data_IF_995672679715
#
_entry.id   IF_995672679715
#
_cell.length_a   1.000
_cell.length_b   1.000
_cell.length_c   1.000
_cell.angle_alpha   90.00
_cell.angle_beta   90.00
_cell.angle_gamma   90.00
#
_symmetry.space_group_name_H-M   'P 1'
#
loop_
_entity.id
_entity.type
_entity.pdbx_description
1 polymer ?
#
# COMPACT_ATOMS: atom_id res chain seq x y z
N UNK A 1 3.84 -8.82 12.05
CA UNK A 1 2.92 -8.50 12.78
C UNK A 1 3.11 -8.02 13.84
N UNK A 2 4.53 -7.44 14.55
CA UNK A 2 4.50 -6.13 15.46
C UNK A 2 4.05 -4.92 14.76
N UNK A 3 3.72 -4.86 13.17
CA UNK A 3 3.67 -3.65 12.83
C UNK A 3 2.41 -3.26 12.67
N UNK A 4 1.32 -4.40 12.43
CA UNK A 4 0.23 -4.15 12.35
C UNK A 4 -0.92 -4.14 13.82
N UNK A 5 0.40 -4.73 15.09
CA UNK A 5 -0.32 -4.52 16.38
C UNK A 5 -0.05 -3.34 16.43
N UNK A 6 1.28 -2.41 16.46
CA UNK A 6 1.83 -1.18 16.17
C UNK A 6 0.56 -0.16 15.60
N UNK A 7 0.51 -0.16 14.10
CA UNK A 7 -0.69 0.48 13.27
C UNK A 7 -1.79 0.93 14.47
N UNK A 8 -2.25 -0.41 14.77
CA UNK A 8 -3.81 -0.34 14.94
C UNK A 8 -3.90 0.19 16.46
N UNK A 9 -2.69 0.76 17.55
CA UNK A 9 -2.56 0.93 18.59
C UNK A 9 -2.74 2.57 18.02
N UNK A 10 -1.54 3.14 17.26
CA UNK A 10 -1.56 4.03 16.60
C UNK A 10 -3.15 4.91 16.23
N UNK A 11 -3.57 4.19 15.33
CA UNK A 11 -5.31 4.70 14.68
C UNK A 11 -5.95 4.92 15.85
N UNK A 12 -5.75 3.62 16.86
CA UNK A 12 -7.09 3.56 17.85
C UNK A 12 -6.61 5.13 19.11
N UNK A 13 -6.05 5.72 18.61
CA UNK A 13 -5.54 7.08 19.15
C UNK A 13 -5.81 8.54 18.60
N UNK A 14 -6.25 7.92 17.01
CA UNK A 14 -6.43 9.48 16.75
C UNK A 14 -7.97 9.40 16.21
N UNK A 15 -8.72 8.43 16.56
CA UNK A 15 -9.85 8.62 16.71
C UNK A 15 -10.56 7.73 15.30
N UNK A 16 -11.16 8.60 14.70
CA UNK A 16 -12.04 8.17 13.05
C UNK A 16 -11.47 8.68 12.06
N UNK A 17 -10.45 7.37 11.70
CA UNK A 17 -9.44 7.29 10.69
C UNK A 17 -9.74 6.52 9.66
N UNK A 18 -9.81 6.47 8.60
CA UNK A 18 -9.42 5.61 7.31
C UNK A 18 -8.00 5.07 7.20
N UNK A 19 -7.87 3.50 6.70
CA UNK A 19 -6.26 3.10 6.45
C UNK A 19 -6.06 2.57 5.02
N UNK A 20 -5.79 3.35 3.84
CA UNK A 20 -6.11 2.89 2.67
C UNK A 20 -4.10 1.89 2.88
N UNK A 21 -4.52 0.77 2.14
CA UNK A 21 -3.66 -0.26 1.92
C UNK A 21 -2.60 0.25 0.27
N UNK A 22 -1.66 0.43 0.20
CA UNK A 22 -1.03 0.41 -1.28
C UNK A 22 -0.14 -0.96 -1.32
N UNK A 23 -0.71 -1.33 -2.19
CA UNK A 23 0.71 -2.51 -3.02
C UNK A 23 2.17 -1.95 -3.15
N UNK A 24 2.74 -2.28 -2.95
CA UNK A 24 4.84 -1.63 -3.50
C UNK A 24 4.27 -1.90 -5.07
N UNK A 25 4.64 -1.34 -5.54
CA UNK A 25 4.90 -1.81 -7.24
C UNK A 25 6.53 -2.19 -7.24
N UNK A 26 7.18 -3.23 -7.55
CA UNK A 26 8.59 -3.49 -7.63
C UNK A 26 9.16 -2.57 -9.27
N UNK A 27 9.86 -1.27 -8.84
CA UNK A 27 10.37 -0.75 -10.29
C UNK A 27 11.66 -2.03 -10.18
N UNK A 28 11.61 -1.55 -11.75
CA UNK A 28 13.58 -1.93 -12.15
C UNK A 28 14.69 -2.63 -11.71
N UNK A 29 14.66 -1.44 -10.34
CA UNK A 29 15.60 -0.85 -9.79
C UNK A 29 15.70 -0.87 -8.39
N UNK A 30 14.96 -1.82 -7.70
CA UNK A 30 14.38 -1.50 -6.21
C UNK A 30 15.10 -2.82 -5.55
N UNK A 31 15.94 -1.67 -4.83
CA UNK A 31 16.15 -2.45 -3.32
C UNK A 31 15.25 -2.92 -2.27
N UNK A 32 13.67 -2.46 -2.85
CA UNK A 32 12.08 -2.96 -1.94
C UNK A 32 11.69 -4.24 -2.62
N UNK A 33 11.29 -5.11 -1.81
CA UNK A 33 10.21 -6.00 -2.55
C UNK A 33 8.46 -5.89 -2.06
N UNK A 34 7.65 -5.94 -2.62
CA UNK A 34 6.14 -5.50 -2.58
C UNK A 34 5.62 -6.80 -1.29
N UNK A 35 5.27 -6.39 -0.46
CA UNK A 35 4.46 -7.58 0.27
C UNK A 35 3.57 -8.44 -0.90
N UNK A 36 3.85 -9.99 -0.32
CA UNK A 36 2.85 -10.57 -1.22
C UNK A 36 1.42 -10.24 -0.81
N UNK A 37 0.58 -10.48 -1.94
CA UNK A 37 -0.98 -9.94 -1.57
C UNK A 37 -2.10 -10.76 -0.40
N UNK A 38 -1.19 -11.88 0.14
CA UNK A 38 -2.10 -12.22 1.25
C UNK A 38 -1.48 -11.82 2.09
N UNK A 39 -0.47 -11.02 2.79
CA UNK A 39 0.09 -10.58 3.29
C UNK A 39 -1.07 -9.13 3.37
N UNK A 40 -0.93 -8.22 2.63
CA UNK A 40 -2.14 -7.22 2.68
C UNK A 40 -3.47 -7.82 2.83
N UNK A 41 -4.27 -8.77 2.16
CA UNK A 41 -5.53 -8.88 2.23
C UNK A 41 -5.19 -9.19 4.14
N UNK A 42 -4.38 -10.25 4.79
CA UNK A 42 -4.35 -10.56 5.85
C UNK A 42 -4.25 -9.10 7.11
N UNK A 43 -3.60 -7.76 6.35
CA UNK A 43 -3.83 -6.82 6.65
C UNK A 43 -5.35 -5.93 7.32
N UNK A 44 -5.70 -6.33 6.00
CA UNK A 44 -6.85 -5.58 5.55
C UNK A 44 -8.05 -6.01 6.48
N UNK A 45 -8.30 -7.72 6.51
CA UNK A 45 -9.34 -8.12 7.77
C UNK A 45 -8.86 -7.61 9.22
N UNK A 46 -7.80 -7.68 8.85
CA UNK A 46 -7.22 -7.68 10.59
C UNK A 46 -7.90 -6.15 11.02
N UNK A 47 -7.31 -4.71 9.86
CA UNK A 47 -8.08 -3.74 10.27
C UNK A 47 -9.73 -3.46 10.48
N UNK A 48 -9.89 -4.38 9.46
CA UNK A 48 -11.17 -4.17 9.47
C UNK A 48 -11.95 -4.75 10.58
N UNK A 49 -11.52 -6.18 11.60
CA UNK A 49 -11.81 -6.37 12.51
C UNK A 49 -11.33 -5.54 13.85
N UNK A 50 -10.71 -4.76 13.48
CA UNK A 50 -10.15 -3.48 14.74
C UNK A 50 -11.42 -2.63 14.89
N UNK A 51 -12.32 -2.81 14.05
CA UNK A 51 -12.92 -1.61 13.39
C UNK A 51 -12.86 0.04 12.61
N UNK A 52 -12.07 -0.46 12.20
CA UNK A 52 -11.34 0.67 11.16
C UNK A 52 -11.46 0.29 9.93
N UNK A 53 -12.25 0.97 9.43
CA UNK A 53 -12.15 1.23 7.53
C UNK A 53 -11.12 0.67 7.07
N UNK A 54 -10.65 0.08 6.19
CA UNK A 54 -9.85 -0.17 5.29
C UNK A 54 -9.77 -0.34 4.09
N UNK A 55 -8.91 -0.13 2.94
CA UNK A 55 -9.25 0.03 1.72
C UNK A 55 -7.78 -0.68 1.09
N UNK A 56 -8.10 -1.52 -0.04
CA UNK A 56 -6.83 -1.86 -0.97
C UNK A 56 -6.89 -1.33 -2.33
N UNK A 57 -5.64 0.06 -2.39
CA UNK A 57 -5.83 -0.14 -3.66
C UNK A 57 -5.38 -0.86 -4.77
N UNK A 58 -5.61 -1.24 -5.62
CA UNK A 58 -5.21 -2.05 -6.34
C UNK A 58 -4.24 -1.05 -7.86
N UNK A 59 -3.35 -1.19 -8.36
CA UNK A 59 -3.29 -0.45 -9.36
C UNK A 59 -3.96 -0.98 -10.75
N UNK A 60 -4.75 -0.18 -11.34
CA UNK A 60 -5.90 -0.49 -12.24
C UNK A 60 -4.22 -0.54 -13.43
N UNK A 61 -3.06 -0.97 -13.33
CA UNK A 61 -2.75 -0.89 -14.78
C UNK A 61 -1.43 -2.33 -14.16
N UNK A 62 -1.79 -3.21 -13.74
CA UNK A 62 -0.55 -4.29 -13.65
C UNK A 62 -1.19 -5.23 -14.55
N UNK A 63 -2.35 -5.37 -15.12
CA UNK A 63 -2.38 -6.38 -16.21
C UNK A 63 -2.06 -6.06 -17.80
N UNK A 64 -1.69 -4.67 -17.34
CA UNK A 64 -1.17 -3.56 -18.64
C UNK A 64 -0.21 -2.84 -18.09
N UNK A 65 0.84 -3.06 -18.44
CA UNK A 65 2.19 -1.78 -17.89
C UNK A 65 2.41 -0.64 -17.69
N UNK A 66 1.09 -0.17 -16.81
CA UNK A 66 0.87 1.36 -16.72
C UNK A 66 0.45 1.60 -15.09
N UNK A 67 1.09 0.72 -14.39
CA UNK A 67 1.31 1.71 -13.01
C UNK A 67 1.94 2.57 -13.19
N UNK A 68 1.11 3.91 -12.69
CA UNK A 68 1.41 5.03 -12.26
C UNK A 68 2.63 5.53 -11.36
N UNK A 69 4.17 5.62 -12.10
CA UNK A 69 5.52 5.69 -11.49
C UNK A 69 6.28 6.32 -13.10
N UNK A 70 5.93 6.77 -13.98
CA UNK A 70 6.17 7.07 -14.69
C UNK A 70 6.34 8.56 -15.58
N UNK A 71 6.44 9.36 -14.39
CA UNK A 71 6.58 10.76 -14.99
C UNK A 71 7.96 10.98 -14.10
N UNK A 72 8.54 10.17 -14.44
CA UNK A 72 10.01 11.16 -13.57
C UNK A 72 10.99 10.72 -14.78
N UNK A 73 11.36 11.98 -15.80
CA UNK A 73 12.48 12.75 -16.45
C UNK A 73 11.76 12.51 -18.21
N UNK A 74 11.50 13.62 -18.61
CA UNK A 74 11.97 13.79 -19.89
C UNK A 74 12.04 15.34 -19.58
N UNK A 75 13.44 15.18 -19.07
CA UNK A 75 14.14 17.05 -19.09
C UNK A 75 14.57 16.74 -20.89
N UNK A 76 14.20 16.68 -21.69
CA UNK A 76 14.92 16.66 -22.82
C UNK A 76 15.80 17.80 -22.48
N UNK A 77 17.81 17.29 -22.89
CA UNK A 77 18.34 18.50 -22.80
C UNK A 77 18.56 18.68 -24.53
N UNK A 78 18.50 19.71 -24.65
CA UNK A 78 18.71 20.39 -26.00
C UNK A 78 19.52 21.40 -25.58
#
# INVERSE_FOLDING_TARGET
MSDLKALIKLASQLGRVRINLIPYNSTCNDIFVGSPQSVIEHWHDRLMAAGFTSTIRHSHGQDIAAACGQLANEVESS
#
